data_IF_325610897707
#
_entry.id   IF_325610897707
#
_cell.length_a   1.000
_cell.length_b   1.000
_cell.length_c   1.000
_cell.angle_alpha   90.00
_cell.angle_beta   90.00
_cell.angle_gamma   90.00
#
_symmetry.space_group_name_H-M   'P 1'
#
loop_
_entity.id
_entity.type
_entity.pdbx_description
1 polymer ?
#
# COMPACT_ATOMS: atom_id res chain seq x y z
N UNK A 1 6.63 -55.38 24.53
CA UNK A 1 5.53 -55.24 25.23
C UNK A 1 4.14 -55.81 24.09
N UNK A 2 3.52 -56.82 24.62
CA UNK A 2 2.51 -57.02 23.71
C UNK A 2 1.09 -56.16 23.94
N UNK A 3 1.26 -55.60 23.00
CA UNK A 3 0.08 -54.30 23.11
C UNK A 3 -1.64 -54.89 23.03
N UNK A 4 -1.71 -56.06 22.68
CA UNK A 4 -2.77 -57.36 22.45
C UNK A 4 -3.42 -56.94 23.99
N UNK A 5 -2.98 -56.72 24.94
CA UNK A 5 -3.24 -56.66 26.55
C UNK A 5 -3.57 -55.70 27.23
N UNK A 6 -3.50 -54.33 26.90
CA UNK A 6 -3.99 -52.90 27.26
C UNK A 6 -5.08 -52.94 28.12
N UNK A 7 -6.04 -52.76 27.25
CA UNK A 7 -7.45 -52.75 28.25
C UNK A 7 -7.28 -53.85 29.07
N UNK A 8 -7.29 -55.33 29.51
CA UNK A 8 -7.09 -56.54 30.11
C UNK A 8 -5.89 -55.28 31.83
N UNK A 9 -5.28 -55.21 31.05
CA UNK A 9 -3.85 -54.72 32.54
C UNK A 9 -4.60 -53.27 32.98
N UNK A 10 -5.26 -52.23 31.82
CA UNK A 10 -6.00 -51.30 32.54
C UNK A 10 -7.03 -51.28 33.79
N UNK A 11 -7.46 -53.05 33.44
CA UNK A 11 -9.13 -53.39 34.19
C UNK A 11 -8.69 -53.89 35.49
N UNK A 12 -7.64 -54.09 35.78
CA UNK A 12 -6.63 -55.21 36.66
C UNK A 12 -6.13 -54.17 37.44
N UNK A 13 -4.96 -52.71 37.27
CA UNK A 13 -4.78 -52.09 37.40
C UNK A 13 -5.04 -50.86 37.37
N UNK A 14 -6.29 -49.92 38.35
CA UNK A 14 -7.16 -48.92 37.87
C UNK A 14 -6.28 -47.63 38.39
N UNK A 15 -5.55 -47.80 38.77
CA UNK A 15 -5.06 -46.06 39.85
C UNK A 15 -3.87 -45.62 38.23
N UNK A 16 -3.00 -46.64 37.55
CA UNK A 16 -2.13 -46.06 36.65
C UNK A 16 -3.20 -45.34 35.37
N UNK A 17 -4.31 -45.70 34.95
CA UNK A 17 -4.89 -45.05 33.95
C UNK A 17 -5.81 -43.97 34.51
N UNK A 18 -6.53 -43.90 35.73
CA UNK A 18 -7.08 -42.99 36.66
C UNK A 18 -6.32 -41.60 36.48
N UNK A 19 -4.83 -41.59 36.93
CA UNK A 19 -3.89 -40.71 37.28
C UNK A 19 -3.36 -40.01 36.41
N UNK A 20 -3.04 -40.88 34.88
CA UNK A 20 -3.15 -40.54 33.19
C UNK A 20 -4.48 -39.88 32.79
N UNK A 21 -5.24 -40.32 33.42
CA UNK A 21 -6.49 -39.56 32.77
C UNK A 21 -6.45 -38.31 33.59
N UNK A 22 -6.31 -38.22 34.70
CA UNK A 22 -6.77 -36.33 35.40
C UNK A 22 -5.15 -36.14 35.21
N UNK A 23 -4.06 -36.29 35.04
CA UNK A 23 -3.28 -35.34 33.90
C UNK A 23 -3.85 -35.29 32.73
N UNK A 24 -4.06 -35.67 31.95
CA UNK A 24 -5.10 -35.37 30.85
C UNK A 24 -6.28 -34.65 30.57
N UNK A 25 -7.22 -34.53 31.80
CA UNK A 25 -7.39 -33.73 31.71
C UNK A 25 -7.47 -32.19 32.50
N UNK A 26 -6.27 -32.28 33.52
CA UNK A 26 -5.74 -31.02 33.60
C UNK A 26 -4.86 -30.23 32.67
N UNK A 27 -3.94 -31.00 32.03
CA UNK A 27 -3.34 -30.58 31.07
C UNK A 27 -4.43 -29.87 29.63
N UNK A 28 -5.21 -30.83 29.47
CA UNK A 28 -6.52 -30.29 28.58
C UNK A 28 -7.59 -28.83 29.18
N UNK A 29 -7.12 -28.39 30.25
CA UNK A 29 -7.71 -27.20 30.46
C UNK A 29 -6.96 -26.01 30.87
N UNK A 30 -5.59 -26.34 31.15
CA UNK A 30 -4.76 -25.23 31.03
C UNK A 30 -4.47 -25.29 29.70
N UNK A 31 -4.40 -26.09 28.77
CA UNK A 31 -4.59 -26.06 27.08
C UNK A 31 -5.20 -24.81 26.64
N UNK A 32 -6.78 -25.49 26.74
CA UNK A 32 -7.89 -24.97 26.60
C UNK A 32 -8.31 -23.37 27.31
N UNK A 33 -7.48 -23.24 28.40
CA UNK A 33 -7.38 -22.06 28.64
C UNK A 33 -6.23 -21.02 28.12
N UNK A 34 -5.16 -21.44 27.83
CA UNK A 34 -3.87 -20.36 27.18
C UNK A 34 -4.08 -20.14 25.68
N UNK A 35 -5.27 -21.31 24.91
CA UNK A 35 -5.83 -20.82 23.89
C UNK A 35 -6.31 -19.64 23.49
N UNK A 36 -5.52 -19.60 22.19
CA UNK A 36 -5.68 -17.71 21.67
C UNK A 36 -7.16 -17.95 20.99
N UNK A 37 -8.09 -16.81 21.02
CA UNK A 37 -9.47 -16.50 20.24
C UNK A 37 -8.86 -15.91 19.50
N UNK A 38 -9.36 -16.44 18.37
CA UNK A 38 -9.33 -15.54 16.96
C UNK A 38 -10.43 -15.75 16.25
N UNK A 39 -10.61 -14.91 15.70
CA UNK A 39 -12.55 -14.28 14.99
C UNK A 39 -12.15 -15.20 13.86
N UNK A 40 -10.91 -14.44 12.96
CA UNK A 40 -11.03 -15.54 11.55
C UNK A 40 -9.44 -15.82 11.34
N UNK A 41 -10.38 -17.23 11.02
CA UNK A 41 -8.82 -18.42 10.52
C UNK A 41 -7.62 -17.51 9.43
N UNK A 42 -6.13 -17.82 9.90
CA UNK A 42 -5.35 -16.98 9.09
C UNK A 42 -4.91 -17.86 7.55
N UNK A 43 -5.76 -17.30 6.78
CA UNK A 43 -5.81 -17.67 5.71
C UNK A 43 -5.10 -16.90 4.62
N UNK A 44 -3.74 -17.68 4.43
CA UNK A 44 -3.08 -16.70 3.69
C UNK A 44 -3.48 -17.81 1.68
N UNK A 45 -4.71 -16.55 1.35
CA UNK A 45 -4.34 -16.83 -0.32
C UNK A 45 -3.60 -15.97 -1.10
N UNK A 46 -2.19 -16.82 -1.77
CA UNK A 46 -1.47 -15.66 -2.68
C UNK A 46 -1.90 -14.60 -3.60
N UNK A 47 -2.51 -13.98 -3.07
CA UNK A 47 -2.53 -12.22 -3.84
C UNK A 47 -1.90 -11.74 -3.98
N UNK A 48 -1.52 -10.88 -5.24
CA UNK A 48 -0.66 -9.50 -5.05
C UNK A 48 -1.65 -8.43 -5.88
N UNK A 49 -1.45 -7.91 -5.49
CA UNK A 49 -2.05 -6.21 -5.98
C UNK A 49 -1.34 -5.18 -6.84
N UNK A 50 -1.94 -5.17 -7.52
CA UNK A 50 -1.37 -3.99 -8.58
C UNK A 50 -1.72 -2.62 -9.02
N UNK A 51 -1.20 -1.29 -8.36
CA UNK A 51 -2.14 -0.20 -8.10
C UNK A 51 -1.41 0.79 -9.41
N UNK A 52 -1.94 1.00 -10.51
CA UNK A 52 -1.21 2.14 -11.26
C UNK A 52 -2.09 3.49 -11.34
N UNK A 53 -1.66 4.81 -10.82
CA UNK A 53 -2.65 5.57 -11.27
C UNK A 53 -1.95 6.93 -12.32
N UNK A 54 -2.89 7.04 -12.91
CA UNK A 54 -2.65 8.28 -14.09
C UNK A 54 -3.38 9.35 -14.00
N UNK A 55 -3.33 9.77 -13.70
CA UNK A 55 -3.98 11.14 -13.04
C UNK A 55 -4.86 11.93 -14.04
N UNK A 56 -6.00 12.17 -14.12
CA UNK A 56 -6.72 13.05 -15.53
C UNK A 56 -6.77 12.22 -16.36
N UNK A 57 -6.94 10.96 -16.78
CA UNK A 57 -7.22 9.69 -17.46
C UNK A 57 -8.34 9.11 -17.28
N UNK A 58 -9.81 8.98 -18.37
CA UNK A 58 -10.37 8.47 -18.42
C UNK A 58 -10.97 7.36 -18.24
N UNK A 59 -11.52 6.63 -17.15
CA UNK A 59 -11.39 4.92 -16.77
C UNK A 59 -11.16 3.87 -18.27
N UNK A 60 -12.13 4.36 -19.32
CA UNK A 60 -11.84 3.38 -21.00
C UNK A 60 -9.98 3.93 -21.22
N UNK A 61 -10.02 5.02 -21.00
CA UNK A 61 -7.84 5.06 -21.36
C UNK A 61 -7.62 4.03 -20.51
N UNK A 62 -7.83 4.57 -19.18
CA UNK A 62 -7.04 3.50 -18.23
C UNK A 62 -6.87 1.89 -18.37
N UNK A 63 -8.06 1.56 -19.11
CA UNK A 63 -8.77 0.18 -19.41
C UNK A 63 -7.74 -0.33 -20.57
N UNK A 64 -8.09 0.35 -21.64
CA UNK A 64 -7.32 0.14 -22.81
C UNK A 64 -5.35 0.69 -22.84
N UNK A 65 -5.02 1.26 -22.32
CA UNK A 65 -3.41 1.86 -22.05
C UNK A 65 -2.80 1.32 -21.20
N UNK A 66 -3.57 1.09 -19.72
CA UNK A 66 -2.77 0.49 -19.07
C UNK A 66 -3.38 -1.08 -18.18
N UNK A 67 -4.74 -1.03 -18.07
CA UNK A 67 -5.07 -2.60 -17.11
C UNK A 67 -4.81 -3.68 -18.22
N UNK A 68 -4.95 -3.46 -19.87
CA UNK A 68 -4.99 -4.22 -20.72
C UNK A 68 -3.23 -4.71 -20.76
N UNK A 69 -2.35 -3.95 -20.79
CA UNK A 69 -1.18 -4.03 -20.91
C UNK A 69 -0.51 -4.94 -19.43
N UNK A 70 -0.87 -4.52 -18.53
CA UNK A 70 -0.68 -4.94 -17.31
C UNK A 70 -1.02 -6.47 -16.78
N UNK A 71 -2.31 -6.86 -17.54
CA UNK A 71 -2.53 -8.33 -17.67
C UNK A 71 -2.39 -9.01 -18.32
N UNK A 72 -1.73 -8.44 -19.66
CA UNK A 72 -0.68 -9.29 -20.47
C UNK A 72 -0.05 -9.50 -19.87
N UNK A 73 0.88 -8.84 -19.35
CA UNK A 73 2.17 -9.13 -18.93
C UNK A 73 2.15 -9.95 -17.46
N UNK A 74 1.73 -10.16 -16.68
CA UNK A 74 1.29 -10.58 -15.54
C UNK A 74 0.57 -11.91 -15.78
N UNK A 75 -0.19 -12.19 -16.95
CA UNK A 75 -0.48 -13.64 -17.46
C UNK A 75 0.55 -14.41 -17.69
N UNK A 76 1.82 -14.10 -18.41
CA UNK A 76 2.81 -14.89 -18.85
C UNK A 76 3.52 -15.74 -17.11
N UNK A 77 3.25 -14.99 -15.90
CA UNK A 77 3.47 -15.22 -14.76
C UNK A 77 3.45 -16.97 -14.51
N UNK A 78 4.03 -18.32 -14.13
CA UNK A 78 4.09 -19.40 -14.01
C UNK A 78 3.06 -19.36 -12.13
N UNK A 79 2.27 -20.15 -12.39
CA UNK A 79 1.48 -20.36 -11.23
C UNK A 79 -0.04 -19.11 -11.12
N UNK A 80 0.06 -18.37 -12.28
CA UNK A 80 -1.50 -17.73 -11.93
C UNK A 80 -2.53 -18.13 -12.14
N UNK A 81 -3.53 -18.37 -11.38
CA UNK A 81 -4.95 -18.81 -11.13
C UNK A 81 -5.91 -17.89 -11.99
N UNK A 82 -6.08 -16.44 -11.34
CA UNK A 82 -6.96 -15.90 -12.09
C UNK A 82 -6.26 -14.32 -11.90
N UNK A 83 -7.08 -13.13 -12.52
CA UNK A 83 -6.88 -12.29 -12.76
C UNK A 83 -8.16 -11.44 -12.85
N UNK A 84 -7.99 -9.92 -12.02
CA UNK A 84 -9.32 -9.22 -11.58
C UNK A 84 -8.56 -8.07 -11.89
N UNK A 85 -9.45 -7.10 -12.59
CA UNK A 85 -8.19 -5.63 -12.48
C UNK A 85 -10.11 -4.85 -12.50
N UNK A 86 -9.77 -3.64 -11.91
CA UNK A 86 -10.37 -3.03 -11.51
C UNK A 86 -10.25 -1.16 -12.26
N UNK A 87 -10.34 -0.94 -13.67
CA UNK A 87 -10.34 0.42 -14.38
C UNK A 87 -11.33 1.56 -13.60
N UNK A 88 -10.98 2.70 -13.15
CA UNK A 88 -11.26 4.12 -12.08
C UNK A 88 -10.81 5.16 -13.00
N UNK A 89 -11.98 6.16 -12.93
CA UNK A 89 -11.04 7.66 -12.99
C UNK A 89 -9.42 7.62 -12.61
N UNK A 90 -8.58 8.27 -13.22
CA UNK A 90 -7.16 8.29 -12.74
C UNK A 90 -6.96 6.88 -11.98
N UNK A 91 -7.05 5.98 -12.00
CA UNK A 91 -6.53 4.62 -11.66
C UNK A 91 -6.91 3.18 -11.93
N UNK A 92 -6.51 2.15 -12.18
CA UNK A 92 -5.90 0.74 -11.99
C UNK A 92 -5.78 0.20 -11.10
N UNK A 93 -6.36 -1.07 -10.94
CA UNK A 93 -5.95 -1.93 -9.34
C UNK A 93 -6.20 -3.24 -10.20
N UNK A 94 -5.18 -3.80 -10.53
CA UNK A 94 -5.45 -5.32 -10.98
C UNK A 94 -4.94 -6.04 -9.40
N UNK A 95 -5.71 -7.09 -9.84
CA UNK A 95 -5.41 -8.08 -8.17
C UNK A 95 -5.10 -9.39 -9.00
N UNK A 96 -4.05 -10.41 -8.79
CA UNK A 96 -3.38 -11.19 -9.47
C UNK A 96 -3.58 -12.18 -8.15
N UNK A 97 -4.30 -13.43 -8.78
CA UNK A 97 -4.51 -14.40 -7.50
C UNK A 97 -3.78 -15.81 -8.26
N UNK A 98 -2.54 -15.91 -7.54
CA UNK A 98 -2.07 -17.67 -7.64
C UNK A 98 -2.26 -18.73 -7.14
N UNK A 99 -1.93 -19.88 -7.50
CA UNK A 99 -1.92 -21.25 -6.94
C UNK A 99 -1.87 -21.46 -5.59
N UNK A 100 -2.63 -22.31 -4.60
CA UNK A 100 -2.40 -22.87 -3.29
C UNK A 100 -1.10 -23.17 -3.02
N UNK A 101 -0.02 -22.60 -2.52
CA UNK A 101 1.00 -23.39 -1.94
C UNK A 101 2.20 -22.61 -2.66
N UNK A 102 2.27 -21.70 -3.76
CA UNK A 102 3.13 -20.79 -4.22
C UNK A 102 3.81 -20.01 -2.85
N UNK A 103 5.12 -19.31 -3.23
CA UNK A 103 5.52 -18.42 -2.07
C UNK A 103 5.22 -17.52 -2.79
N UNK A 104 4.20 -16.71 -1.25
CA UNK A 104 3.98 -15.12 -2.39
C UNK A 104 5.20 -13.46 -2.37
N UNK A 105 6.19 -13.98 -1.54
CA UNK A 105 7.00 -13.04 -1.72
C UNK A 105 8.23 -13.28 -3.27
N UNK A 106 8.24 -14.77 -3.71
CA UNK A 106 8.76 -15.29 -5.06
C UNK A 106 7.11 -14.45 -6.25
N UNK A 107 6.02 -14.34 -5.94
CA UNK A 107 5.06 -14.21 -6.58
C UNK A 107 4.66 -12.36 -6.90
N UNK A 108 5.08 -11.91 -5.39
CA UNK A 108 5.08 -10.39 -5.54
C UNK A 108 6.42 -10.09 -6.34
N UNK A 109 7.98 -10.70 -6.51
CA UNK A 109 8.82 -9.91 -6.78
C UNK A 109 8.38 -10.51 -8.50
N UNK A 110 8.41 -11.82 -9.30
CA UNK A 110 7.54 -11.98 -10.15
C UNK A 110 6.87 -10.87 -11.67
N UNK A 111 5.58 -10.77 -10.16
CA UNK A 111 4.94 -9.65 -10.45
C UNK A 111 5.66 -7.70 -11.09
N UNK A 112 5.83 -7.60 -10.20
CA UNK A 112 6.57 -6.63 -9.91
C UNK A 112 7.86 -6.66 -11.09
N UNK A 113 8.38 -7.67 -11.40
CA UNK A 113 9.59 -7.99 -12.62
C UNK A 113 8.51 -7.78 -13.54
N UNK A 114 7.40 -8.55 -14.17
CA UNK A 114 6.62 -8.46 -15.50
C UNK A 114 6.01 -6.65 -15.48
N UNK A 115 5.63 -6.27 -13.95
CA UNK A 115 5.27 -4.74 -14.43
C UNK A 115 6.47 -3.76 -15.11
N UNK A 116 7.48 -3.88 -14.90
CA UNK A 116 8.63 -3.41 -14.58
C UNK A 116 9.10 -3.11 -15.73
N UNK A 117 9.33 -4.56 -16.72
CA UNK A 117 9.05 -4.47 -18.52
C UNK A 117 7.83 -4.34 -18.84
N UNK A 118 6.91 -3.85 -18.94
CA UNK A 118 6.04 -3.90 -19.24
C UNK A 118 5.47 -2.09 -19.18
N UNK A 119 6.53 -1.77 -18.09
CA UNK A 119 6.64 0.34 -18.09
C UNK A 119 6.60 0.52 -19.37
N UNK A 120 7.70 -0.13 -20.23
CA UNK A 120 7.75 0.86 -21.89
C UNK A 120 6.54 0.88 -22.48
N UNK A 121 6.06 0.16 -22.36
CA UNK A 121 4.28 0.06 -23.00
C UNK A 121 3.56 0.75 -22.29
N UNK A 122 3.73 1.38 -21.13
CA UNK A 122 2.91 2.28 -20.29
C UNK A 122 3.06 3.80 -20.56
N UNK A 123 1.63 4.59 -20.50
CA UNK A 123 2.41 5.97 -21.20
C UNK A 123 3.06 6.80 -19.96
N UNK A 124 3.69 7.84 -20.67
CA UNK A 124 4.64 8.83 -19.35
C UNK A 124 3.93 9.37 -18.49
N UNK A 125 3.07 9.35 -18.55
CA UNK A 125 1.90 10.46 -17.38
C UNK A 125 1.59 9.28 -16.10
N UNK A 126 1.80 8.21 -16.07
CA UNK A 126 1.88 7.27 -14.73
C UNK A 126 2.54 7.64 -13.82
N UNK A 127 2.22 7.48 -12.56
CA UNK A 127 2.39 7.19 -11.18
C UNK A 127 3.33 5.95 -11.46
N UNK A 128 4.72 5.75 -10.12
CA UNK A 128 5.41 4.80 -10.24
C UNK A 128 4.33 3.29 -9.97
N UNK A 129 4.18 2.78 -10.66
CA UNK A 129 3.60 1.17 -10.17
C UNK A 129 3.46 0.50 -8.92
N UNK A 130 2.66 0.85 -7.79
CA UNK A 130 2.91 -0.09 -6.37
C UNK A 130 2.17 -1.28 -6.58
N UNK A 131 3.33 -2.56 -6.39
CA UNK A 131 3.10 -3.87 -5.99
C UNK A 131 3.31 -4.27 -4.64
N UNK A 132 2.14 -4.79 -4.33
CA UNK A 132 2.39 -5.36 -2.81
C UNK A 132 1.33 -6.63 -2.47
N UNK A 133 1.29 -7.79 -1.46
CA UNK A 133 0.73 -8.75 -1.36
C UNK A 133 -0.09 -7.97 -1.05
N UNK A 134 -1.17 -9.16 -1.36
CA UNK A 134 -2.94 -8.92 -0.33
C UNK A 134 -2.70 -9.05 0.72
N UNK A 135 -3.37 -8.63 1.89
CA UNK A 135 -3.15 -9.18 3.14
C UNK A 135 -4.73 -8.84 3.12
N UNK A 136 -5.15 -10.22 3.86
CA UNK A 136 -6.13 -10.74 4.20
C UNK A 136 -6.85 -10.59 5.09
N UNK A 137 -5.95 -9.82 5.95
CA UNK A 137 -6.44 -9.56 7.75
C UNK A 137 -6.09 -8.27 7.90
N UNK A 138 -6.22 -7.21 6.84
CA UNK A 138 -6.02 -5.93 7.47
C UNK A 138 -7.53 -4.64 7.72
N UNK A 139 -8.28 -5.28 8.32
CA UNK A 139 -9.59 -4.77 8.66
C UNK A 139 -8.89 -3.68 10.16
N UNK A 140 -9.42 -2.22 9.89
CA UNK A 140 -9.09 -1.33 10.22
C UNK A 140 -9.48 -1.76 12.12
N UNK A 141 -8.20 -1.76 12.74
CA UNK A 141 -8.48 -1.89 14.39
C UNK A 141 -9.33 -1.19 14.71
N UNK A 142 -9.36 0.25 14.35
CA UNK A 142 -10.33 1.02 15.27
C UNK A 142 -10.74 2.44 13.83
N UNK A 143 -12.18 2.72 13.99
CA UNK A 143 -12.30 4.02 13.15
C UNK A 143 -12.56 5.60 13.95
N UNK A 144 -12.58 6.46 13.84
CA UNK A 144 -12.43 7.29 14.83
C UNK A 144 -13.16 8.55 13.81
N UNK A 145 -14.00 9.34 14.19
CA UNK A 145 -14.56 10.63 13.76
C UNK A 145 -13.67 12.17 14.91
N UNK A 146 -13.35 12.80 13.89
CA UNK A 146 -13.19 13.93 14.51
C UNK A 146 -13.55 15.09 13.87
N UNK A 147 -13.82 16.26 15.24
CA UNK A 147 -14.68 17.46 15.25
C UNK A 147 -13.94 18.23 15.86
N UNK A 148 -13.82 19.37 15.78
CA UNK A 148 -12.85 20.51 16.61
C UNK A 148 -13.52 21.85 15.99
N UNK A 149 -13.75 22.29 16.95
CA UNK A 149 -14.97 23.86 16.71
C UNK A 149 -14.04 24.78 16.72
N UNK A 150 -12.55 25.16 16.66
CA UNK A 150 -11.45 26.20 16.57
C UNK A 150 -10.87 25.65 15.41
N UNK A 151 -10.81 24.98 14.17
CA UNK A 151 -10.58 24.67 13.35
C UNK A 151 -11.27 24.98 12.18
N UNK A 152 -10.39 25.13 11.35
CA UNK A 152 -11.36 24.92 9.54
C UNK A 152 -11.51 23.42 9.29
N UNK A 153 -11.96 23.38 8.45
CA UNK A 153 -11.54 21.65 7.74
C UNK A 153 -10.55 21.89 7.16
N UNK A 154 -9.92 22.60 6.69
CA UNK A 154 -8.54 22.22 5.96
C UNK A 154 -7.54 22.19 7.07
N UNK A 155 -7.63 23.35 7.89
CA UNK A 155 -7.24 23.21 9.13
C UNK A 155 -6.81 21.45 10.02
N UNK A 156 -7.90 21.37 10.19
CA UNK A 156 -8.46 19.94 10.79
C UNK A 156 -7.42 18.78 10.00
N UNK A 157 -7.95 18.57 8.51
CA UNK A 157 -7.72 17.65 7.76
C UNK A 157 -5.63 17.83 7.83
N UNK A 158 -5.20 19.23 7.38
CA UNK A 158 -3.88 19.16 7.58
C UNK A 158 -3.12 18.47 9.36
N UNK A 159 -3.67 19.03 10.37
CA UNK A 159 -3.46 18.84 11.57
C UNK A 159 -3.84 16.87 11.65
N UNK A 160 -4.94 16.50 11.21
CA UNK A 160 -5.21 15.08 11.20
C UNK A 160 -3.49 14.33 10.44
N UNK A 161 -3.47 14.57 9.17
CA UNK A 161 -2.67 14.37 8.55
C UNK A 161 -0.78 14.82 9.07
N UNK A 162 -0.73 15.60 8.76
CA UNK A 162 0.56 16.14 9.80
C UNK A 162 1.41 15.40 11.47
N UNK A 163 -0.15 15.70 11.83
CA UNK A 163 0.52 15.71 13.65
C UNK A 163 -0.23 14.31 14.22
N UNK A 164 -1.23 14.15 14.00
CA UNK A 164 -1.89 12.86 14.19
C UNK A 164 -1.46 11.64 14.21
N UNK A 165 -1.69 11.60 12.86
CA UNK A 165 -1.39 10.60 11.77
C UNK A 165 0.10 9.50 11.91
N UNK A 166 1.56 10.92 12.30
CA UNK A 166 2.75 10.57 12.33
C UNK A 166 2.90 10.12 13.46
N UNK A 167 1.81 10.79 14.62
CA UNK A 167 2.30 10.58 16.20
C UNK A 167 1.53 8.75 16.28
N UNK A 168 0.50 8.50 15.62
CA UNK A 168 -0.20 6.94 15.62
C UNK A 168 0.56 6.23 14.98
N UNK A 169 1.43 6.27 13.63
CA UNK A 169 2.57 5.72 13.16
C UNK A 169 3.62 5.38 13.63
N UNK A 170 4.35 6.19 15.09
CA UNK A 170 5.51 6.14 15.81
C UNK A 170 4.97 4.70 16.48
N UNK A 171 3.72 4.20 16.97
CA UNK A 171 3.50 3.55 17.66
C UNK A 171 4.04 1.93 17.43
N UNK A 172 4.92 1.18 17.92
CA UNK A 172 5.28 0.32 17.77
C UNK A 172 4.02 -0.89 16.96
N UNK A 173 4.35 -1.31 16.35
CA UNK A 173 3.18 -2.65 15.47
C UNK A 173 2.25 -1.87 14.87
N UNK A 174 2.03 -0.49 14.35
CA UNK A 174 1.16 0.00 14.06
C UNK A 174 1.79 -0.17 12.17
N UNK A 175 0.96 -0.29 11.36
CA UNK A 175 1.40 -0.70 9.90
C UNK A 175 0.98 0.27 9.11
N UNK A 176 -0.78 1.43 9.10
CA UNK A 176 -0.88 2.24 8.65
C UNK A 176 -1.99 3.05 9.34
N UNK A 177 -1.66 4.24 8.46
CA UNK A 177 -3.20 5.19 9.47
C UNK A 177 -3.80 6.13 8.59
N UNK A 178 -4.72 5.91 7.89
CA UNK A 178 -5.54 6.94 7.31
C UNK A 178 -6.51 7.99 7.14
N UNK A 179 -6.70 8.88 6.86
CA UNK A 179 -7.91 10.23 6.96
C UNK A 179 -8.84 9.64 6.04
N UNK A 180 -10.05 9.13 6.35
CA UNK A 180 -11.08 9.08 5.75
C UNK A 180 -11.88 10.41 5.43
N UNK A 181 -12.41 11.21 4.30
CA UNK A 181 -12.81 12.42 4.41
C UNK A 181 -12.13 13.50 4.01
N UNK A 182 -12.76 15.02 4.23
CA UNK A 182 -11.61 15.89 4.78
C UNK A 182 -11.66 16.77 3.35
N UNK A 183 -10.34 17.57 3.07
CA UNK A 183 -9.80 18.32 2.14
C UNK A 183 -8.39 18.07 1.98
N UNK A 184 -8.10 17.88 0.87
CA UNK A 184 -6.42 17.89 0.42
C UNK A 184 -6.01 19.17 -0.44
N UNK A 185 -4.82 19.65 0.50
CA UNK A 185 -4.40 21.13 -0.21
C UNK A 185 -3.65 20.46 -1.52
N UNK A 186 -4.62 21.48 -2.20
CA UNK A 186 -3.69 21.42 -3.83
C UNK A 186 -3.98 22.60 -4.04
N UNK A 187 -2.58 23.26 -5.27
CA UNK A 187 -2.85 24.31 -5.97
C UNK A 187 -3.25 24.19 -7.76
N UNK A 188 -4.38 24.80 -7.37
CA UNK A 188 -4.69 24.63 -8.52
C UNK A 188 -4.54 25.95 -9.83
N UNK A 189 -3.82 25.22 -11.04
CA UNK A 189 -3.65 26.81 -11.77
C UNK A 189 -4.59 26.71 -12.78
N UNK A 190 -5.26 27.29 -13.11
CA UNK A 190 -6.24 27.40 -14.04
C UNK A 190 -5.80 28.79 -14.99
N UNK A 191 -6.09 27.90 -16.47
CA UNK A 191 -5.35 28.93 -17.33
C UNK A 191 -6.17 29.67 -18.17
N UNK A 192 -6.21 31.06 -18.20
CA UNK A 192 -6.98 31.39 -19.29
C UNK A 192 -6.51 31.56 -20.92
N UNK A 193 -7.68 31.00 -21.57
CA UNK A 193 -7.80 31.03 -23.04
C UNK A 193 -7.06 31.83 -24.24
N UNK A 194 -7.58 33.03 -23.42
CA UNK A 194 -7.77 34.02 -24.22
C UNK A 194 -6.59 34.78 -24.38
N UNK A 195 -6.02 34.94 -22.71
CA UNK A 195 -4.93 35.57 -22.30
C UNK A 195 -3.53 34.72 -22.95
N UNK A 196 -3.76 33.42 -23.37
CA UNK A 196 -2.71 32.17 -23.74
C UNK A 196 -2.36 32.81 -25.11
N UNK A 197 -3.86 32.60 -26.05
CA UNK A 197 -3.72 32.81 -27.27
C UNK A 197 -3.23 34.74 -27.71
N UNK A 198 -3.63 35.39 -27.01
CA UNK A 198 -2.57 36.68 -27.15
C UNK A 198 -1.02 36.62 -27.08
N UNK A 199 -0.91 35.82 -25.93
CA UNK A 199 0.27 35.90 -25.75
C UNK A 199 1.38 34.03 -26.90
N UNK A 200 0.54 33.79 -27.61
CA UNK A 200 0.39 32.75 -28.13
C UNK A 200 1.62 31.80 -27.74
N UNK A 201 1.15 31.32 -26.29
CA UNK A 201 1.63 30.41 -25.68
C UNK A 201 0.28 29.50 -25.63
N UNK A 202 0.86 27.87 -25.70
CA UNK A 202 0.21 26.96 -25.38
C UNK A 202 0.01 26.42 -23.73
N UNK A 203 -0.92 25.50 -23.57
CA UNK A 203 -1.01 24.73 -22.25
C UNK A 203 0.15 23.33 -21.58
N UNK A 204 0.78 23.01 -23.02
CA UNK A 204 1.92 22.29 -22.88
C UNK A 204 3.29 22.96 -22.51
N UNK A 205 3.33 24.20 -22.80
CA UNK A 205 4.51 25.26 -22.69
C UNK A 205 4.43 25.84 -21.08
N UNK A 206 2.77 26.04 -20.72
CA UNK A 206 2.91 26.30 -19.08
C UNK A 206 3.41 25.06 -18.39
N UNK A 207 2.96 24.10 -18.68
CA UNK A 207 2.95 22.92 -17.76
C UNK A 207 4.75 22.85 -17.71
N UNK A 208 5.28 22.88 -18.87
CA UNK A 208 6.64 22.38 -18.84
C UNK A 208 7.88 23.66 -18.22
N UNK A 209 7.20 24.92 -18.19
CA UNK A 209 7.75 25.62 -17.08
C UNK A 209 7.24 25.71 -15.72
N UNK A 210 5.92 25.52 -15.52
CA UNK A 210 5.88 25.19 -13.65
C UNK A 210 6.68 24.00 -13.41
N UNK A 211 6.57 22.74 -14.30
CA UNK A 211 7.88 21.63 -14.13
C UNK A 211 9.20 22.09 -13.24
N UNK A 212 9.82 23.00 -14.31
CA UNK A 212 11.16 23.35 -14.50
C UNK A 212 11.26 24.60 -13.13
N UNK A 213 10.45 25.28 -12.71
CA UNK A 213 9.98 26.40 -11.83
C UNK A 213 10.28 25.75 -10.57
N UNK A 214 9.35 24.02 -10.37
CA UNK A 214 9.12 24.17 -8.90
C UNK A 214 10.41 23.54 -8.55
N UNK A 215 11.86 23.21 -8.85
CA UNK A 215 12.95 21.97 -8.72
C UNK A 215 13.76 22.42 -8.14
N UNK A 216 14.15 22.15 -6.78
CA UNK A 216 15.46 21.95 -6.00
C UNK A 216 16.98 21.43 -7.01
N UNK A 217 17.62 22.31 -7.14
CA UNK A 217 18.88 21.77 -8.17
C UNK A 217 20.32 22.08 -6.75
N UNK A 218 21.41 20.49 -6.86
CA UNK A 218 22.04 20.72 -6.29
C UNK A 218 23.44 21.61 -6.62
N UNK A 219 23.71 22.48 -6.05
CA UNK A 219 24.90 23.59 -6.77
C UNK A 219 26.36 23.68 -6.11
N UNK A 220 26.66 21.94 -5.90
CA UNK A 220 27.01 20.97 -6.03
C UNK A 220 28.20 21.61 -4.19
N UNK A 221 29.62 21.98 -4.37
CA UNK A 221 30.52 22.28 -3.40
C UNK A 221 31.07 23.49 -3.71
N UNK A 222 31.18 24.37 -2.77
CA UNK A 222 32.37 25.10 -2.62
C UNK A 222 33.30 25.42 -1.32
N UNK A 223 34.35 25.56 -2.00
CA UNK A 223 35.31 25.63 -0.48
C UNK A 223 35.82 27.41 -0.07
N UNK A 224 35.78 27.68 0.74
CA UNK A 224 35.54 29.05 1.19
C UNK A 224 36.40 29.09 2.75
N UNK A 225 37.78 29.24 2.76
CA UNK A 225 38.56 29.76 3.86
C UNK A 225 38.86 28.23 4.44
N UNK A 226 39.12 27.22 3.23
CA UNK A 226 39.45 25.96 3.93
C UNK A 226 38.10 24.99 3.87
N UNK A 227 37.16 25.41 4.36
CA UNK A 227 35.72 24.56 4.78
C UNK A 227 35.20 24.18 3.46
N UNK A 228 34.96 23.28 3.05
CA UNK A 228 33.87 22.66 1.76
C UNK A 228 32.12 23.11 2.68
N UNK A 229 31.91 23.46 1.64
CA UNK A 229 30.43 23.99 2.29
C UNK A 229 29.19 23.51 0.80
N UNK A 230 28.13 22.69 0.96
CA UNK A 230 27.44 22.41 0.00
C UNK A 230 26.59 23.33 -0.56
N UNK A 231 26.41 23.66 -2.06
CA UNK A 231 25.65 25.01 -2.59
C UNK A 231 24.07 24.03 -2.72
N UNK A 232 23.42 24.70 -2.59
CA UNK A 232 22.24 24.38 -2.76
C UNK A 232 20.92 25.52 -3.69
N UNK A 233 20.45 25.50 -4.99
CA UNK A 233 19.75 25.93 -5.42
C UNK A 233 18.44 25.67 -5.53
N UNK A 234 17.54 26.62 -4.55
CA UNK A 234 16.45 26.70 -4.12
C UNK A 234 15.78 27.20 -5.00
N UNK A 235 14.98 26.26 -6.06
CA UNK A 235 13.54 26.82 -6.66
C UNK A 235 12.26 26.58 -6.54
N UNK A 236 12.12 25.76 -5.59
CA UNK A 236 10.63 25.42 -5.39
C UNK A 236 9.91 26.55 -4.55
N UNK A 237 9.01 26.85 -5.24
CA UNK A 237 8.09 28.24 -4.89
C UNK A 237 7.47 28.27 -3.71
N UNK A 238 7.51 28.66 -2.28
CA UNK A 238 7.09 28.76 -1.02
C UNK A 238 5.67 29.04 -1.40
N UNK A 239 4.73 29.93 -2.01
CA UNK A 239 4.17 30.27 -2.25
C UNK A 239 2.81 29.86 -3.71
N UNK A 240 1.48 30.11 -3.84
CA UNK A 240 1.14 30.00 -5.16
C UNK A 240 1.03 31.30 -6.07
N UNK A 241 2.03 32.68 -5.46
CA UNK A 241 2.11 33.62 -6.09
C UNK A 241 3.77 33.02 -6.61
N UNK A 242 4.40 32.52 -5.98
CA UNK A 242 5.69 32.13 -6.59
C UNK A 242 5.82 31.39 -8.04
N UNK A 243 4.67 30.38 -7.78
CA UNK A 243 4.50 29.43 -9.19
C UNK A 243 4.06 30.31 -10.59
#
# INVERSE_FOLDING_TARGET
>A
MNFRNISAWSIRNPVVPIIIFIGLMLAGILSFSSMKVQNDPDIEFPMVIVVISQPGAAPTEIETQITQKVEAAVRTISGVESISSTASESSNQTLVQFQIGEDINEAVNEVKNAVDQARGELPDGILEPQVFKAETSSDPIAYFAVSADDMTLEQLSWFIDDTVAKRLLSITGMASVERGGGVNREIRVTLDPAKMQSLGVTASQVNGVLRQLNVNAAGGKAEIAGSRQSVRVLGNAKTAFEL
#
